data_IF_533819693511
#
_entry.id   IF_533819693511
#
_cell.length_a   1.000
_cell.length_b   1.000
_cell.length_c   1.000
_cell.angle_alpha   90.00
_cell.angle_beta   90.00
_cell.angle_gamma   90.00
#
_symmetry.space_group_name_H-M   'P 1'
#
loop_
_entity.id
_entity.type
_entity.pdbx_description
1 polymer ?
#
# COMPACT_ATOMS: atom_id res chain seq x y z
N UNK A 1 -6.50 13.31 -13.31
CA UNK A 1 -7.49 12.75 -12.96
C UNK A 1 -8.88 13.60 -12.22
N UNK A 2 -7.90 14.46 -11.37
CA UNK A 2 -8.75 15.09 -10.44
C UNK A 2 -9.39 16.27 -11.64
N UNK A 3 -8.57 16.90 -12.22
CA UNK A 3 -8.52 18.13 -13.18
C UNK A 3 -9.82 17.94 -14.46
N UNK A 4 -9.46 16.71 -14.64
CA UNK A 4 -10.74 16.17 -15.87
C UNK A 4 -12.27 16.59 -15.31
N UNK A 5 -12.51 15.64 -13.87
CA UNK A 5 -13.43 15.48 -13.03
C UNK A 5 -13.68 17.15 -12.52
N UNK A 6 -13.06 17.79 -12.56
CA UNK A 6 -13.25 19.27 -12.10
C UNK A 6 -13.95 19.90 -13.37
N UNK A 7 -13.35 19.57 -14.19
CA UNK A 7 -14.05 20.36 -15.66
C UNK A 7 -15.18 20.15 -15.73
N UNK A 8 -14.94 18.50 -15.80
CA UNK A 8 -16.91 18.07 -16.43
C UNK A 8 -17.49 18.68 -15.16
N UNK A 9 -17.57 18.98 -13.74
CA UNK A 9 -18.07 18.97 -13.21
C UNK A 9 -18.74 21.00 -13.05
N UNK A 10 -17.79 21.31 -13.51
CA UNK A 10 -18.16 22.65 -14.12
C UNK A 10 -19.10 22.63 -15.32
N UNK A 11 -18.83 21.92 -16.39
CA UNK A 11 -19.19 22.05 -17.30
C UNK A 11 -20.85 21.75 -17.27
N UNK A 12 -20.96 20.61 -16.45
CA UNK A 12 -22.13 20.40 -16.78
C UNK A 12 -23.08 20.44 -14.95
N UNK A 13 -22.52 21.71 -14.28
CA UNK A 13 -23.41 21.53 -13.18
C UNK A 13 -23.20 23.26 -12.67
N UNK A 14 -22.68 23.99 -13.75
CA UNK A 14 -22.48 25.30 -13.53
C UNK A 14 -23.35 26.56 -13.09
N UNK A 15 -24.71 26.14 -13.18
CA UNK A 15 -25.80 26.47 -12.52
C UNK A 15 -26.89 26.43 -11.49
N UNK A 16 -26.70 24.97 -11.24
CA UNK A 16 -27.42 24.52 -9.96
C UNK A 16 -26.65 24.76 -8.63
N UNK A 17 -27.62 25.37 -8.07
CA UNK A 17 -27.65 25.20 -6.29
C UNK A 17 -27.03 24.24 -5.23
N UNK A 18 -26.56 22.70 -5.83
CA UNK A 18 -26.13 21.95 -5.67
C UNK A 18 -25.25 21.85 -4.58
N UNK A 19 -24.77 20.80 -3.72
CA UNK A 19 -23.80 20.35 -2.96
C UNK A 19 -22.94 19.43 -3.15
N UNK A 20 -21.91 19.14 -4.05
CA UNK A 20 -21.16 17.89 -4.66
C UNK A 20 -20.42 17.31 -3.40
N UNK A 21 -21.01 15.68 -3.31
CA UNK A 21 -20.23 15.41 -2.57
C UNK A 21 -19.61 13.77 -2.90
N UNK A 22 -18.36 13.30 -2.27
CA UNK A 22 -18.02 12.06 -2.93
C UNK A 22 -17.81 11.21 -1.73
N UNK A 23 -17.63 9.98 -2.02
CA UNK A 23 -17.18 8.67 -1.01
C UNK A 23 -16.49 8.18 -1.28
N UNK A 24 -14.93 8.87 -1.04
CA UNK A 24 -13.90 8.41 -0.77
C UNK A 24 -13.53 7.00 0.21
N UNK A 25 -13.41 6.03 0.18
CA UNK A 25 -12.96 4.44 1.04
C UNK A 25 -11.65 4.18 0.90
N UNK A 26 -11.44 3.67 0.33
CA UNK A 26 -9.81 3.45 -0.26
C UNK A 26 -9.07 4.41 -0.20
N UNK A 27 -9.39 5.68 -0.81
CA UNK A 27 -8.45 7.00 -0.46
C UNK A 27 -8.07 7.11 0.69
N UNK A 28 -8.96 7.30 1.72
CA UNK A 28 -8.55 7.28 3.00
C UNK A 28 -8.12 6.77 3.98
N UNK A 29 -7.86 5.50 3.58
CA UNK A 29 -7.29 4.12 4.69
C UNK A 29 -6.35 3.74 3.54
N UNK A 30 -6.05 3.54 2.63
CA UNK A 30 -5.08 2.64 1.85
C UNK A 30 -3.78 2.41 2.36
N UNK A 31 -3.21 4.15 2.39
CA UNK A 31 -2.01 4.30 3.17
C UNK A 31 -1.82 4.46 4.66
N UNK A 32 -2.91 4.15 5.27
CA UNK A 32 -2.92 4.09 6.98
C UNK A 32 -2.52 3.01 7.27
N UNK A 33 -2.63 1.98 6.98
CA UNK A 33 -2.22 0.45 7.20
C UNK A 33 -0.88 -0.11 7.00
N UNK A 34 -0.28 -0.75 7.88
CA UNK A 34 0.85 -1.21 7.28
C UNK A 34 0.75 -2.81 7.94
N UNK A 35 0.66 -3.86 6.75
CA UNK A 35 0.76 -5.43 7.42
C UNK A 35 1.96 -5.86 8.05
N UNK A 36 1.64 -6.26 8.95
CA UNK A 36 3.21 -7.68 9.58
C UNK A 36 2.96 -8.76 9.40
N UNK A 37 3.71 -9.26 9.04
CA UNK A 37 3.33 -11.04 8.76
C UNK A 37 4.35 -11.60 8.71
N UNK A 38 4.46 -12.89 9.16
CA UNK A 38 5.95 -14.10 9.44
C UNK A 38 5.80 -14.58 8.04
N UNK A 39 7.37 -15.06 7.76
CA UNK A 39 7.76 -16.19 7.25
C UNK A 39 7.49 -17.24 7.89
N UNK A 40 6.73 -18.49 7.15
CA UNK A 40 6.31 -19.74 7.91
C UNK A 40 6.98 -20.85 7.65
N UNK A 41 7.41 -20.92 6.07
CA UNK A 41 7.83 -21.35 5.08
C UNK A 41 8.86 -20.96 3.92
N UNK A 42 10.02 -21.12 3.63
CA UNK A 42 11.40 -20.82 3.09
C UNK A 42 11.61 -21.94 2.09
N UNK A 43 11.06 -21.94 0.21
CA UNK A 43 11.84 -22.99 -0.43
C UNK A 43 12.66 -21.91 -1.74
N UNK A 44 14.07 -23.11 -1.93
CA UNK A 44 14.91 -22.13 -2.58
C UNK A 44 14.92 -23.15 -3.96
N UNK A 45 14.61 -22.82 -4.98
CA UNK A 45 14.85 -23.44 -6.20
C UNK A 45 16.12 -22.90 -6.98
N UNK A 46 17.11 -24.44 -7.59
CA UNK A 46 18.01 -23.74 -8.73
C UNK A 46 17.35 -23.56 -9.59
N UNK A 47 17.34 -22.25 -10.77
CA UNK A 47 16.85 -22.32 -12.15
C UNK A 47 17.82 -23.08 -12.97
N UNK A 48 17.83 -23.97 -13.90
CA UNK A 48 18.19 -24.72 -14.59
C UNK A 48 18.99 -24.00 -15.82
N UNK A 49 18.67 -22.61 -16.31
CA UNK A 49 19.19 -22.41 -17.79
C UNK A 49 20.38 -20.85 -17.20
N UNK A 50 20.26 -20.39 -15.74
CA UNK A 50 20.95 -18.98 -15.38
C UNK A 50 21.94 -19.25 -14.05
N UNK A 51 21.39 -20.85 -13.37
CA UNK A 51 22.12 -20.82 -11.88
C UNK A 51 21.65 -19.71 -11.13
N UNK A 52 20.39 -19.23 -11.33
CA UNK A 52 19.54 -18.43 -10.35
C UNK A 52 19.23 -19.12 -9.32
N UNK A 53 19.18 -18.58 -8.12
CA UNK A 53 18.34 -19.04 -7.31
C UNK A 53 17.49 -18.27 -7.62
N UNK A 54 16.16 -18.92 -7.26
CA UNK A 54 14.60 -18.29 -6.73
C UNK A 54 14.49 -18.90 -5.28
N UNK A 55 13.72 -17.75 -4.78
CA UNK A 55 13.41 -17.96 -3.60
C UNK A 55 11.86 -18.02 -3.10
N UNK A 56 11.29 -18.81 -3.03
CA UNK A 56 10.00 -18.69 -2.55
C UNK A 56 9.45 -18.59 -0.89
N UNK A 57 8.62 -17.95 -0.37
CA UNK A 57 8.62 -17.80 0.85
C UNK A 57 7.00 -17.88 1.74
N UNK A 58 6.72 -18.40 2.17
CA UNK A 58 5.16 -18.54 2.58
C UNK A 58 5.29 -18.08 3.60
N UNK A 59 3.56 -17.18 3.94
CA UNK A 59 2.99 -15.91 4.59
C UNK A 59 2.30 -17.01 5.89
N UNK A 60 2.05 -16.15 7.23
CA UNK A 60 0.99 -16.96 7.81
C UNK A 60 0.13 -16.42 7.59
N UNK A 61 -0.20 -15.21 6.59
CA UNK A 61 -1.57 -14.49 6.22
C UNK A 61 -1.55 -14.85 4.16
N UNK A 62 -2.39 -14.70 3.52
CA UNK A 62 -2.73 -14.49 2.31
C UNK A 62 -4.06 -14.35 1.53
N UNK A 63 -4.46 -15.19 0.77
CA UNK A 63 -5.51 -14.91 -0.04
C UNK A 63 -6.57 -14.68 0.63
N UNK A 64 -7.32 -15.68 1.52
CA UNK A 64 -7.85 -15.59 1.64
C UNK A 64 -8.22 -14.98 3.34
N UNK A 65 -6.64 -14.00 3.81
CA UNK A 65 -6.66 -13.19 5.16
C UNK A 65 -6.94 -11.41 4.12
N UNK A 66 -5.66 -10.99 4.48
CA UNK A 66 -5.35 -10.12 4.03
C UNK A 66 -4.82 -9.25 2.69
N UNK A 67 -5.04 -10.31 1.61
CA UNK A 67 -4.49 -10.56 0.34
C UNK A 67 -5.61 -11.05 -0.76
N UNK A 68 -6.80 -10.44 -0.71
CA UNK A 68 -7.71 -10.42 -1.45
C UNK A 68 -7.53 -10.09 -2.82
N UNK A 69 -8.15 -10.56 -3.79
CA UNK A 69 -8.01 -10.86 -5.14
C UNK A 69 -8.68 -8.94 -5.64
N UNK A 70 -9.31 -8.78 -4.92
CA UNK A 70 -10.30 -7.37 -5.65
C UNK A 70 -9.07 -5.97 -5.34
N UNK A 71 -8.04 -6.21 -4.55
CA UNK A 71 -7.37 -5.49 -4.70
C UNK A 71 -6.25 -4.75 -5.92
N UNK A 72 -6.10 -5.47 -6.69
CA UNK A 72 -6.11 -5.56 -7.88
C UNK A 72 -6.97 -4.33 -8.76
N UNK A 73 -8.18 -4.60 -7.89
CA UNK A 73 -9.32 -3.21 -8.89
C UNK A 73 -9.19 -1.97 -8.40
N UNK A 74 -8.67 -2.08 -7.02
CA UNK A 74 -7.76 -0.50 -6.81
C UNK A 74 -6.56 -0.15 -6.83
N UNK A 75 -5.81 -0.44 -7.67
CA UNK A 75 -4.53 -0.27 -8.35
C UNK A 75 -3.47 -0.38 -6.91
N UNK A 76 -4.03 -0.94 -5.82
CA UNK A 76 -3.17 -1.16 -4.65
C UNK A 76 -1.99 -1.81 -4.89
N UNK A 77 -0.88 -1.14 -4.52
CA UNK A 77 0.94 -1.29 -5.23
C UNK A 77 1.52 -1.73 -3.23
N UNK A 78 1.55 -3.40 -3.29
CA UNK A 78 2.53 -3.40 -1.92
C UNK A 78 3.77 -3.75 -2.29
N UNK A 79 4.62 -2.57 -1.54
CA UNK A 79 6.04 -3.10 -1.44
C UNK A 79 6.54 -3.73 -0.46
N UNK A 80 6.88 -5.05 -0.09
CA UNK A 80 7.23 -5.91 0.40
C UNK A 80 8.66 -5.42 1.38
N UNK A 81 8.61 -5.01 2.57
CA UNK A 81 9.82 -4.83 3.68
C UNK A 81 10.13 -6.31 3.90
N UNK A 82 11.52 -6.66 3.74
CA UNK A 82 12.05 -8.04 4.88
C UNK A 82 12.79 -7.14 5.70
N UNK A 83 12.20 -7.42 6.98
CA UNK A 83 12.68 -7.49 8.52
C UNK A 83 14.05 -8.23 8.62
N UNK A 84 15.10 -8.36 8.85
CA UNK A 84 15.63 -9.34 9.44
C UNK A 84 15.78 -9.08 10.85
N UNK A 85 15.17 -9.67 11.93
CA UNK A 85 15.71 -9.59 13.30
C UNK A 85 16.28 -10.82 13.92
N UNK A 86 17.76 -10.51 14.76
CA UNK A 86 18.30 -10.99 14.86
C UNK A 86 18.06 -11.38 16.67
N UNK A 87 17.38 -11.09 17.36
CA UNK A 87 16.90 -11.15 18.53
C UNK A 87 15.10 -11.30 18.71
N UNK A 88 14.67 -11.95 19.63
CA UNK A 88 13.18 -11.98 19.58
C UNK A 88 12.40 -10.59 19.64
N UNK A 89 11.59 -10.42 18.63
CA UNK A 89 11.04 -9.29 18.41
C UNK A 89 10.64 -8.05 19.64
N UNK A 90 11.61 -7.27 19.34
CA UNK A 90 11.06 -5.73 19.66
C UNK A 90 10.44 -5.22 18.80
N UNK A 91 9.26 -5.09 19.29
CA UNK A 91 8.45 -4.52 18.57
C UNK A 91 8.16 -3.24 18.63
N UNK A 92 8.85 -1.95 19.11
CA UNK A 92 9.55 -0.70 19.60
C UNK A 92 10.03 -0.25 18.13
N UNK A 93 10.91 -1.24 17.78
CA UNK A 93 12.10 -1.27 16.30
C UNK A 93 11.22 -0.78 15.34
N UNK A 94 9.84 -1.84 15.09
CA UNK A 94 9.10 -2.02 13.83
C UNK A 94 8.32 -0.84 13.59
N UNK A 95 7.44 -0.47 15.35
CA UNK A 95 7.01 0.85 15.27
C UNK A 95 7.88 1.82 14.97
N UNK A 96 8.72 2.14 15.30
CA UNK A 96 9.75 3.44 14.89
C UNK A 96 10.16 3.51 13.28
N UNK A 97 10.33 2.12 12.82
CA UNK A 97 10.33 2.30 11.65
C UNK A 97 9.21 2.47 10.64
N UNK A 98 8.10 1.71 11.40
CA UNK A 98 6.79 2.16 10.47
C UNK A 98 6.36 3.98 10.71
N UNK A 99 6.49 4.51 11.62
CA UNK A 99 6.84 5.83 12.15
C UNK A 99 7.83 6.82 11.13
N UNK A 100 8.32 6.48 10.93
CA UNK A 100 9.64 7.14 9.57
C UNK A 100 8.97 6.83 8.60
N UNK A 101 8.94 5.58 8.07
CA UNK A 101 8.13 5.73 6.91
C UNK A 101 6.68 6.59 6.74
N UNK A 102 5.81 6.57 7.96
CA UNK A 102 4.67 7.26 7.71
C UNK A 102 5.20 8.83 7.58
N UNK A 103 5.85 9.54 7.99
CA UNK A 103 6.30 10.98 8.24
C UNK A 103 6.80 11.35 6.99
N UNK A 104 7.94 9.99 6.30
CA UNK A 104 8.20 10.60 4.69
C UNK A 104 7.27 10.63 3.67
N UNK A 105 5.95 9.61 3.52
CA UNK A 105 4.49 9.82 2.86
C UNK A 105 3.79 10.89 3.28
N UNK A 106 4.05 11.45 4.96
CA UNK A 106 2.99 12.70 4.72
C UNK A 106 3.65 14.02 4.44
N UNK A 107 4.68 13.55 4.55
CA UNK A 107 5.74 15.34 3.81
C UNK A 107 5.89 15.29 2.27
N UNK A 108 5.17 13.79 1.49
CA UNK A 108 5.70 13.79 0.31
C UNK A 108 4.05 14.32 -0.61
N UNK A 109 2.86 13.84 0.37
CA UNK A 109 1.79 14.41 0.17
C UNK A 109 0.67 15.70 0.29
N UNK A 110 2.00 16.42 1.68
CA UNK A 110 2.14 17.79 1.80
C UNK A 110 2.51 18.87 0.65
N UNK A 111 4.05 18.01 -0.16
CA UNK A 111 4.29 18.57 -1.07
C UNK A 111 3.62 18.88 -2.22
N UNK A 112 2.64 18.00 -2.91
CA UNK A 112 1.70 17.76 -3.90
C UNK A 112 0.90 18.17 -3.54
N UNK A 113 0.28 19.17 -2.35
CA UNK A 113 -0.80 19.98 -2.22
C UNK A 113 -0.40 20.84 -2.32
N UNK A 114 0.83 21.31 -2.10
CA UNK A 114 0.92 22.57 -2.08
C UNK A 114 1.39 22.98 -3.81
N UNK A 115 1.97 22.26 -4.83
CA UNK A 115 2.13 22.79 -5.95
C UNK A 115 1.13 22.83 -7.05
#
# INVERSE_FOLDING_TARGET
>A
LVTEINKSLEANFLNEDIEIIAEPGCYCVLSAVSLVTSIIGKKTLLQNENYAERREYYLNDGFYGSFPYFFKAYDAKYIPVLHYFTTPIDISEIEKSIVELLQDETSKVEREILD
#
